data_IF_277059730433
#
_entry.id   IF_277059730433
#
_cell.length_a   1.000
_cell.length_b   1.000
_cell.length_c   1.000
_cell.angle_alpha   90.00
_cell.angle_beta   90.00
_cell.angle_gamma   90.00
#
_symmetry.space_group_name_H-M   'P 1'
#
loop_
_entity.id
_entity.type
_entity.pdbx_description
1 polymer ?
#
# COMPACT_ATOMS: atom_id res chain seq x y z
N UNK A 1 13.02 12.16 -6.00
CA UNK A 1 12.19 11.53 -5.49
C UNK A 1 11.57 10.25 -6.11
N UNK A 2 11.60 8.95 -5.22
CA UNK A 2 10.98 7.90 -5.86
C UNK A 2 9.79 7.83 -5.33
N UNK A 3 9.04 6.18 -5.78
CA UNK A 3 7.83 6.32 -5.86
C UNK A 3 7.81 4.65 -6.53
N UNK A 4 7.05 3.91 -5.54
CA UNK A 4 6.81 2.86 -5.43
C UNK A 4 5.74 2.16 -5.57
N UNK A 5 5.10 0.92 -6.28
CA UNK A 5 3.94 0.29 -6.20
C UNK A 5 3.58 -0.92 -5.66
N UNK A 6 3.06 -1.34 -3.98
CA UNK A 6 2.74 -1.94 -3.20
C UNK A 6 1.79 -3.05 -3.35
N UNK A 7 1.92 -4.31 -3.49
CA UNK A 7 0.81 -5.06 -3.63
C UNK A 7 0.09 -4.95 -2.58
N UNK A 8 -1.48 -4.89 -2.49
CA UNK A 8 -2.60 -4.48 -1.22
C UNK A 8 -3.20 -5.58 -1.52
N UNK A 9 -3.95 -5.43 -0.34
CA UNK A 9 -5.05 -6.15 0.19
C UNK A 9 -5.94 -5.49 -0.21
N UNK A 10 -6.76 -5.74 -0.99
CA UNK A 10 -8.11 -5.09 -2.13
C UNK A 10 -9.16 -4.76 -0.70
N UNK A 11 -9.30 -5.85 0.27
CA UNK A 11 -10.29 -5.46 1.49
C UNK A 11 -10.03 -4.10 2.38
N UNK A 12 -8.59 -4.23 2.66
CA UNK A 12 -8.08 -3.36 3.63
C UNK A 12 -8.35 -1.90 2.69
N UNK A 13 -7.62 -1.69 1.65
CA UNK A 13 -7.95 -0.53 0.79
C UNK A 13 -9.02 -0.02 0.69
N UNK A 14 -10.42 -0.88 0.41
CA UNK A 14 -11.84 -0.29 0.47
C UNK A 14 -12.31 -0.01 2.11
N UNK A 15 -11.96 -0.34 2.46
CA UNK A 15 -11.90 -0.04 3.78
C UNK A 15 -11.66 1.42 4.23
N UNK A 16 -10.33 1.04 4.25
CA UNK A 16 -9.45 3.07 3.60
C UNK A 16 -10.25 3.76 3.16
N UNK A 17 -10.70 3.65 2.23
CA UNK A 17 -11.35 4.30 1.22
C UNK A 17 -13.25 4.89 1.65
N UNK A 18 -13.43 3.59 2.16
CA UNK A 18 -14.78 4.27 2.89
C UNK A 18 -14.77 4.93 3.84
N UNK A 19 -13.64 4.76 4.62
CA UNK A 19 -13.82 5.21 6.12
C UNK A 19 -12.98 6.51 5.66
N UNK A 20 -13.03 7.17 4.63
CA UNK A 20 -12.18 8.50 4.49
C UNK A 20 -10.65 8.67 5.26
N UNK A 21 -9.85 7.32 4.90
CA UNK A 21 -8.59 7.86 5.78
C UNK A 21 -7.62 8.38 5.25
N UNK A 22 -7.36 9.63 6.07
CA UNK A 22 -6.13 10.86 5.08
C UNK A 22 -5.00 10.12 5.39
N UNK A 23 -4.59 9.24 6.77
CA UNK A 23 -3.48 9.10 6.62
C UNK A 23 -3.25 7.06 7.21
N UNK A 24 -2.52 6.61 6.49
CA UNK A 24 -2.85 4.85 6.71
C UNK A 24 -1.53 4.36 7.43
N UNK A 25 -1.32 3.54 8.41
CA UNK A 25 -0.24 2.46 8.67
C UNK A 25 -0.29 1.18 8.07
N UNK A 26 0.26 1.38 6.67
CA UNK A 26 0.93 0.25 6.18
C UNK A 26 1.43 -0.70 6.61
N UNK A 27 0.81 -1.41 7.24
CA UNK A 27 1.91 -2.96 7.76
C UNK A 27 2.25 -3.70 6.54
N UNK A 28 3.27 -4.47 6.96
CA UNK A 28 3.42 -5.83 6.36
C UNK A 28 4.32 -6.83 7.20
N UNK A 29 3.81 -8.35 6.63
CA UNK A 29 4.37 -9.40 7.50
C UNK A 29 5.84 -9.54 6.80
N UNK A 30 6.64 -10.30 7.11
CA UNK A 30 7.84 -11.12 6.58
C UNK A 30 8.63 -10.08 6.59
N UNK A 31 9.67 -9.43 5.48
CA UNK A 31 10.93 -9.33 5.90
C UNK A 31 10.99 -7.71 6.16
N UNK A 32 11.62 -7.62 7.62
CA UNK A 32 11.63 -6.49 8.10
C UNK A 32 12.91 -5.46 7.12
N UNK A 33 13.06 -5.77 6.24
CA UNK A 33 14.22 -4.90 5.84
C UNK A 33 13.47 -3.45 4.61
N UNK A 34 14.16 -2.55 5.14
CA UNK A 34 14.18 -1.36 5.06
C UNK A 34 14.49 -1.15 3.65
N UNK A 35 12.93 -0.46 3.16
CA UNK A 35 13.04 -0.16 1.51
C UNK A 35 13.98 0.53 0.95
N UNK A 36 15.02 0.19 0.15
CA UNK A 36 16.06 0.92 -0.05
C UNK A 36 15.49 2.43 -1.55
N UNK A 37 16.06 3.07 -1.50
CA UNK A 37 15.87 4.94 -2.39
C UNK A 37 14.30 5.07 -2.00
N UNK A 38 13.94 4.76 -0.64
CA UNK A 38 12.41 4.87 0.06
C UNK A 38 12.46 6.08 0.85
N UNK A 39 12.26 7.11 0.77
CA UNK A 39 12.57 8.16 2.02
C UNK A 39 11.29 9.39 2.24
N UNK A 40 11.42 10.01 3.36
CA UNK A 40 10.20 10.63 4.00
C UNK A 40 9.96 11.97 2.53
N UNK A 41 8.12 11.67 1.72
CA UNK A 41 8.49 12.47 1.08
C UNK A 41 8.17 11.41 0.00
N UNK A 42 8.34 10.72 -0.22
CA UNK A 42 8.59 9.82 -1.23
C UNK A 42 6.70 9.27 -1.62
N UNK A 43 6.43 8.54 -2.36
CA UNK A 43 4.94 7.82 -2.61
C UNK A 43 5.07 6.26 -2.80
N UNK A 44 4.23 5.45 -2.15
CA UNK A 44 3.56 4.53 -2.08
C UNK A 44 2.40 4.43 -3.11
N UNK A 45 2.09 3.64 -3.80
CA UNK A 45 1.15 3.66 -5.02
C UNK A 45 0.34 2.21 -4.38
N UNK A 46 -0.76 2.29 -4.36
CA UNK A 46 -1.51 1.07 -3.89
C UNK A 46 -1.96 -0.20 -5.08
N UNK A 47 -1.04 -1.06 -4.91
CA UNK A 47 -1.05 -1.72 -6.78
C UNK A 47 -2.25 -2.83 -5.59
N UNK A 48 -3.39 -2.89 -6.52
CA UNK A 48 -4.43 -3.88 -6.11
C UNK A 48 -4.62 -4.79 -7.17
N UNK A 49 -5.21 -6.14 -6.68
CA UNK A 49 -5.66 -7.06 -7.76
C UNK A 49 -6.71 -6.90 -7.74
N UNK A 50 -7.54 -8.22 -9.03
CA UNK A 50 -9.22 -7.68 -8.52
C UNK A 50 -10.10 -7.02 -9.24
N UNK A 51 -9.22 -6.07 -10.23
CA UNK A 51 -9.78 -5.39 -11.04
C UNK A 51 -10.36 -5.93 -12.00
N UNK A 52 -11.24 -5.50 -12.95
CA UNK A 52 -12.42 -6.03 -13.78
C UNK A 52 -11.81 -6.01 -15.05
N UNK A 53 -10.60 -5.47 -15.43
CA UNK A 53 -9.92 -5.58 -17.20
C UNK A 53 -8.69 -6.47 -16.90
N UNK A 54 -9.32 -7.83 -17.19
CA UNK A 54 -8.54 -8.84 -17.85
C UNK A 54 -7.93 -9.20 -16.47
N UNK A 55 -8.07 -9.23 -14.93
CA UNK A 55 -7.57 -9.76 -13.98
C UNK A 55 -6.13 -8.63 -13.94
N UNK A 56 -5.86 -7.46 -14.96
CA UNK A 56 -4.29 -6.48 -14.55
C UNK A 56 -4.42 -5.94 -13.48
N UNK A 57 -3.56 -5.93 -12.56
CA UNK A 57 -3.19 -5.57 -11.64
C UNK A 57 -3.77 -3.58 -11.78
N UNK A 58 -4.67 -2.95 -10.85
CA UNK A 58 -4.48 -1.61 -11.30
C UNK A 58 -3.80 -0.62 -10.28
N UNK A 59 -3.45 0.34 -10.25
CA UNK A 59 -3.30 1.41 -8.85
C UNK A 59 -4.17 1.99 -8.85
N UNK A 60 -4.82 1.94 -7.39
CA UNK A 60 -5.92 2.47 -7.24
C UNK A 60 -5.99 3.59 -5.99
N UNK A 61 -4.72 4.07 -6.11
CA UNK A 61 -4.53 5.07 -5.15
C UNK A 61 -2.68 5.39 -4.24
N UNK A 62 -2.78 6.54 -3.96
CA UNK A 62 -1.21 6.25 -3.06
C UNK A 62 -1.66 7.29 -1.73
N UNK A 63 -0.24 7.53 -1.15
CA UNK A 63 -0.01 7.88 -0.11
C UNK A 63 1.41 8.87 -0.17
N UNK A 64 1.99 9.89 1.00
CA UNK A 64 2.97 9.99 0.61
C UNK A 64 3.78 9.24 2.34
N UNK A 65 5.13 8.81 2.11
CA UNK A 65 5.77 8.29 3.04
C UNK A 65 6.30 8.91 4.06
N UNK A 66 6.19 8.76 5.25
CA UNK A 66 6.62 9.47 6.40
C UNK A 66 7.84 9.05 7.10
N UNK A 67 7.66 7.84 7.81
CA UNK A 67 8.59 7.04 8.19
C UNK A 67 8.39 5.70 8.42
N UNK A 68 9.25 4.50 8.53
CA UNK A 68 9.30 3.41 9.08
C UNK A 68 9.29 3.34 10.25
N UNK A 69 8.65 2.14 10.95
CA UNK A 69 8.46 1.81 12.27
C UNK A 69 8.31 0.31 12.76
N UNK A 70 8.81 -0.90 13.37
CA UNK A 70 8.86 -1.93 13.89
C UNK A 70 7.33 -1.75 14.96
N UNK A 71 6.39 -2.23 15.39
CA UNK A 71 5.53 -2.28 16.16
C UNK A 71 5.29 -3.41 16.29
N UNK A 72 4.28 -4.06 17.62
CA UNK A 72 3.52 -5.03 17.92
C UNK A 72 2.15 -4.63 17.53
N UNK A 73 1.18 -5.50 17.65
CA UNK A 73 -0.12 -5.40 16.80
C UNK A 73 -1.22 -4.54 18.03
N UNK A 74 -0.50 -4.60 19.59
CA UNK A 74 -1.12 -3.56 20.67
C UNK A 74 -0.55 -2.20 20.34
N UNK A 75 0.68 -1.75 19.62
CA UNK A 75 0.98 -0.62 19.83
C UNK A 75 0.59 -0.21 18.48
N UNK A 76 -0.05 -0.65 17.24
CA UNK A 76 -0.04 -0.46 16.25
C UNK A 76 -1.89 -0.19 16.29
N UNK A 77 -2.71 -0.78 16.67
CA UNK A 77 -3.52 -0.51 17.45
C UNK A 77 -3.82 0.59 18.15
N UNK A 78 -3.08 0.58 19.65
CA UNK A 78 -3.61 1.87 20.51
C UNK A 78 -2.83 3.03 19.53
N UNK A 79 -1.82 3.13 18.61
CA UNK A 79 -1.33 4.60 18.02
C UNK A 79 -2.14 4.82 16.18
N UNK A 80 -2.99 3.92 15.73
CA UNK A 80 -3.63 4.17 14.62
C UNK A 80 -4.84 3.49 14.42
N UNK A 81 -5.42 2.76 15.68
CA UNK A 81 -6.88 2.51 15.22
C UNK A 81 -7.26 1.89 13.83
N UNK A 82 -8.26 2.10 13.40
CA UNK A 82 -8.91 2.30 12.10
C UNK A 82 -7.80 2.40 10.81
N UNK A 83 -7.35 3.13 11.25
CA UNK A 83 -5.51 3.35 10.56
C UNK A 83 -4.93 2.65 9.50
N UNK A 84 -4.91 1.33 10.94
CA UNK A 84 -4.19 0.05 10.51
C UNK A 84 -5.40 -0.87 9.13
N UNK A 85 -5.84 -0.16 8.58
CA UNK A 85 -7.23 -0.88 8.12
C UNK A 85 -8.40 -1.72 8.60
N UNK A 86 -8.86 -1.57 9.19
CA UNK A 86 -9.96 -2.52 9.96
C UNK A 86 -10.48 -1.82 10.79
N UNK A 87 -12.07 -2.29 11.01
CA UNK A 87 -12.82 -1.69 12.28
C UNK A 87 -12.18 -1.58 13.85
N UNK A 88 -11.61 -3.20 13.97
CA UNK A 88 -11.48 -3.62 15.36
C UNK A 88 -10.46 -4.13 15.54
N UNK A 89 -9.85 -4.39 16.58
CA UNK A 89 -8.29 -4.47 17.02
C UNK A 89 -8.19 -6.42 16.75
N UNK A 90 -10.01 -6.76 16.58
CA UNK A 90 -9.82 -8.09 16.78
C UNK A 90 -10.00 -8.47 15.02
N UNK A 91 -10.67 -7.69 14.36
CA UNK A 91 -10.35 -8.16 13.00
C UNK A 91 -9.01 -8.36 12.47
N UNK A 92 -8.27 -6.78 12.89
CA UNK A 92 -7.37 -6.89 12.63
C UNK A 92 -5.94 -8.34 12.51
N UNK A 93 -6.03 -8.23 14.24
CA UNK A 93 -5.57 -9.76 14.25
C UNK A 93 -5.78 -10.75 13.25
N UNK A 94 -7.30 -11.19 13.39
CA UNK A 94 -7.77 -12.59 12.15
C UNK A 94 -7.11 -12.16 11.27
N UNK A 95 -7.19 -10.95 10.72
CA UNK A 95 -6.54 -10.85 8.87
C UNK A 95 -4.75 -10.92 9.37
N UNK A 96 -4.44 -10.76 10.18
CA UNK A 96 -2.43 -11.06 10.82
C UNK A 96 -2.66 -12.72 10.42
N UNK A 97 -3.31 -12.75 11.49
CA UNK A 97 -3.50 -14.55 11.41
C UNK A 97 -3.53 -15.49 10.28
N UNK A 98 -4.43 -14.78 9.74
CA UNK A 98 -4.73 -15.83 8.41
C UNK A 98 -3.63 -15.76 7.44
N UNK A 99 -3.29 -14.68 7.19
CA UNK A 99 -2.01 -14.28 6.61
C UNK A 99 -0.52 -14.57 6.73
N UNK A 100 -0.59 -15.07 8.05
CA UNK A 100 0.89 -15.45 8.57
C UNK A 100 1.12 -16.67 7.78
N UNK A 101 2.57 -16.99 7.70
CA UNK A 101 2.78 -18.54 7.30
C UNK A 101 2.50 -19.60 8.26
N UNK A 102 2.89 -18.95 9.62
CA UNK A 102 2.36 -20.19 10.90
C UNK A 102 0.84 -19.88 11.67
N UNK A 103 0.14 -18.99 10.86
CA UNK A 103 -1.11 -18.57 11.84
C UNK A 103 -0.70 -18.01 12.73
N UNK A 104 -0.10 -17.99 13.34
CA UNK A 104 0.22 -16.74 14.58
C UNK A 104 0.74 -14.95 14.22
N UNK A 105 0.32 -14.54 15.20
CA UNK A 105 0.77 -12.83 15.21
C UNK A 105 2.53 -12.57 15.44
N UNK A 106 3.31 -12.52 14.45
CA UNK A 106 4.56 -11.95 15.00
C UNK A 106 4.55 -10.62 15.84
N UNK A 107 6.27 -11.12 16.19
CA UNK A 107 6.66 -10.37 17.14
C UNK A 107 6.31 -8.82 17.25
N UNK A 108 6.76 -8.58 16.06
CA UNK A 108 6.53 -6.73 15.68
C UNK A 108 6.24 -7.20 14.01
N UNK A 109 5.47 -6.12 13.71
CA UNK A 109 5.34 -5.81 12.19
C UNK A 109 6.08 -4.58 11.29
N UNK A 110 6.36 -4.78 10.26
CA UNK A 110 7.51 -3.13 10.21
C UNK A 110 6.12 -2.39 9.22
N UNK A 111 5.98 -1.27 9.66
CA UNK A 111 5.05 0.05 9.59
C UNK A 111 5.36 1.05 8.68
N UNK A 112 4.71 1.47 7.69
CA UNK A 112 5.02 2.30 6.70
C UNK A 112 3.96 3.65 6.82
N UNK A 113 4.34 4.49 7.87
CA UNK A 113 3.05 5.28 8.04
C UNK A 113 3.07 6.32 6.77
N UNK A 114 1.86 6.54 6.26
CA UNK A 114 1.68 7.15 5.03
C UNK A 114 0.43 8.44 5.42
N UNK A 115 0.95 9.13 4.82
CA UNK A 115 0.24 10.64 5.14
C UNK A 115 -0.30 11.21 3.74
N UNK A 116 -1.80 12.39 3.73
CA UNK A 116 -2.21 12.52 2.24
C UNK A 116 -2.16 12.13 1.14
N UNK A 117 -3.20 10.68 1.99
CA UNK A 117 -3.55 9.09 0.91
C UNK A 117 -4.99 10.39 0.07
N UNK A 118 -4.51 9.63 -1.23
CA UNK A 118 -5.28 9.69 -2.32
C UNK A 118 -5.85 8.42 -2.92
N UNK A 119 -7.16 8.19 -3.03
CA UNK A 119 -7.75 7.20 -3.86
C UNK A 119 -8.47 7.90 -5.03
N UNK A 120 -7.59 7.05 -6.17
CA UNK A 120 -9.04 7.15 -7.39
C UNK A 120 -10.00 6.73 -7.48
N UNK A 121 -11.19 7.63 -8.47
CA UNK A 121 -12.23 7.19 -8.79
C UNK A 121 -12.42 6.20 -9.56
N UNK A 122 -11.12 5.76 -10.65
CA UNK A 122 -10.91 4.47 -11.07
C UNK A 122 -9.56 4.08 -11.28
N UNK A 123 -9.36 2.84 -11.07
CA UNK A 123 -7.86 2.05 -11.31
C UNK A 123 -7.33 2.84 -12.97
N UNK A 124 -5.69 2.97 -12.45
CA UNK A 124 -5.01 3.51 -12.92
C UNK A 124 -4.01 2.14 -13.76
N UNK A 125 -4.23 1.67 -15.40
CA UNK A 125 -3.52 0.07 -15.29
C UNK A 125 -2.20 0.43 -15.70
N UNK A 126 -0.91 0.03 -15.28
CA UNK A 126 0.22 0.37 -15.55
C UNK A 126 0.52 0.03 -17.22
N UNK A 127 -0.38 -0.81 -17.68
CA UNK A 127 -0.30 -1.21 -19.22
C UNK A 127 -0.52 0.68 -19.76
N UNK A 128 -1.44 1.09 -19.32
CA UNK A 128 -1.74 1.94 -20.20
C UNK A 128 -0.92 3.41 -20.14
N UNK A 129 0.11 3.29 -19.03
CA UNK A 129 1.47 3.78 -19.27
C UNK A 129 2.79 3.56 -19.54
N UNK A 130 2.55 1.72 -20.60
CA UNK A 130 3.58 1.70 -20.90
C UNK A 130 4.82 0.80 -19.91
N UNK A 131 4.28 0.88 -18.54
CA UNK A 131 4.65 -0.12 -17.72
C UNK A 131 4.43 -1.48 -17.51
N UNK A 132 5.66 -2.18 -17.69
CA UNK A 132 4.94 -3.84 -17.22
C UNK A 132 5.38 -4.20 -15.87
N UNK A 133 4.08 -5.15 -15.34
CA UNK A 133 4.61 -5.41 -14.12
C UNK A 133 4.81 -6.90 -14.46
N UNK A 134 6.06 -7.87 -13.20
CA UNK A 134 6.73 -8.74 -13.66
C UNK A 134 5.98 -9.88 -12.70
N UNK A 135 5.39 -10.94 -13.28
CA UNK A 135 4.74 -12.03 -12.79
C UNK A 135 5.53 -12.80 -11.39
N UNK A 136 7.06 -12.20 -11.57
CA UNK A 136 7.89 -12.52 -10.51
C UNK A 136 7.82 -11.96 -9.32
N UNK A 137 7.36 -10.62 -9.20
CA UNK A 137 6.54 -9.66 -8.47
C UNK A 137 6.26 -9.96 -7.13
N UNK A 138 7.16 -9.92 -5.73
CA UNK A 138 6.73 -10.28 -4.51
C UNK A 138 5.66 -9.68 -3.65
N UNK A 139 6.42 -8.30 -3.49
CA UNK A 139 5.98 -7.13 -2.78
C UNK A 139 5.78 -6.06 -3.30
N UNK A 140 6.42 -5.32 -3.88
CA UNK A 140 6.36 -3.88 -4.59
C UNK A 140 7.78 -4.01 -5.76
N UNK A 141 7.69 -2.90 -6.72
CA UNK A 141 8.20 -2.08 -7.46
C UNK A 141 8.84 -1.37 -7.30
N UNK A 142 9.43 -0.84 -8.17
CA UNK A 142 9.67 0.63 -8.09
C UNK A 142 9.01 1.19 -9.55
N UNK A 143 8.62 2.18 -9.43
CA UNK A 143 7.98 2.97 -10.26
C UNK A 143 8.91 3.99 -11.27
N UNK A 144 9.46 4.76 -10.18
CA UNK A 144 10.37 6.18 -9.93
C UNK A 144 11.71 5.77 -9.11
N UNK A 145 12.64 5.99 -9.65
CA UNK A 145 13.59 5.83 -8.31
C UNK A 145 14.34 7.43 -8.02
N UNK A 146 14.29 8.05 -9.37
CA UNK A 146 14.84 9.59 -9.28
C UNK A 146 14.22 10.68 -9.95
N UNK A 147 13.34 9.93 -11.23
CA UNK A 147 12.46 10.73 -11.99
C UNK A 147 11.29 10.41 -11.50
N UNK A 148 10.24 11.22 -11.90
CA UNK A 148 8.69 11.12 -11.59
C UNK A 148 8.24 10.90 -13.07
N UNK A 149 8.25 10.57 -14.25
CA UNK A 149 7.97 10.06 -15.09
C UNK A 149 6.88 9.68 -14.84
N UNK A 150 7.26 8.34 -14.41
CA UNK A 150 5.55 6.92 -14.04
C UNK A 150 4.64 7.72 -13.33
N UNK A 151 5.38 8.04 -12.16
CA UNK A 151 4.15 8.43 -11.27
C UNK A 151 3.45 9.99 -12.32
N UNK A 152 4.17 11.13 -12.43
CA UNK A 152 3.10 12.15 -13.37
C UNK A 152 2.00 11.34 -14.88
N UNK A 153 2.45 10.57 -15.48
CA UNK A 153 1.49 9.77 -16.03
C UNK A 153 0.75 9.10 -15.47
N UNK A 154 0.70 8.05 -14.28
CA UNK A 154 -0.34 7.69 -13.36
C UNK A 154 -1.29 8.94 -12.95
N UNK A 155 -1.02 10.10 -12.47
CA UNK A 155 -1.57 10.90 -11.87
C UNK A 155 -2.58 11.93 -13.12
N UNK A 156 -1.76 11.84 -14.26
CA UNK A 156 -2.68 11.78 -15.04
C UNK A 156 -3.61 11.36 -15.98
N UNK A 157 -3.19 9.78 -15.93
CA UNK A 157 -4.34 8.99 -16.53
C UNK A 157 -5.82 8.98 -15.28
N UNK A 158 -4.85 9.22 -13.95
CA UNK A 158 -5.90 9.03 -12.73
C UNK A 158 -6.90 10.48 -12.27
N UNK A 159 -6.41 11.92 -12.94
CA UNK A 159 -7.57 12.90 -13.32
C UNK A 159 -7.99 13.19 -14.84
N UNK A 160 -7.97 12.22 -15.72
CA UNK A 160 -8.76 12.54 -16.80
C UNK A 160 -9.95 11.51 -16.29
N UNK A 161 -10.50 10.86 -15.53
CA UNK A 161 -11.67 9.84 -15.45
C UNK A 161 -12.63 10.58 -15.01
#
# INVERSE_FOLDING_TARGET
>A
MSAIAYITNQEMIEFHRLNGNKTINFWRLGNTKKISFFKKGDLLFFLSKGTEKGKEKGIVGYGVFQKSMDLNIHQMWNQYKEQNGYATKEKLMEEIIRISKNNKIPKVLNCLYLKNVVFFQAPVYLSEIGVYISNKMESYMYLDKENITNTYRILKVAENV
#
